data_IF_938043149647
#
_entry.id   IF_938043149647
#
_cell.length_a   1.000
_cell.length_b   1.000
_cell.length_c   1.000
_cell.angle_alpha   90.00
_cell.angle_beta   90.00
_cell.angle_gamma   90.00
#
_symmetry.space_group_name_H-M   'P 1'
#
loop_
_entity.id
_entity.type
_entity.pdbx_description
1 polymer ?
#
# COMPACT_ATOMS: atom_id res chain seq x y z
N UNK A 1 26.17 42.03 -63.13
CA UNK A 1 26.03 42.20 -61.30
C UNK A 1 25.98 40.76 -60.95
N UNK A 2 26.76 41.34 -59.87
CA UNK A 2 26.70 39.64 -58.99
C UNK A 2 25.92 39.61 -57.59
N UNK A 3 25.27 39.09 -57.07
CA UNK A 3 24.87 38.09 -56.12
C UNK A 3 25.15 36.59 -55.44
N UNK A 4 26.39 37.16 -54.73
CA UNK A 4 26.63 35.64 -53.83
C UNK A 4 26.03 35.41 -52.78
N UNK A 5 25.22 34.18 -52.78
CA UNK A 5 24.45 33.47 -51.61
C UNK A 5 25.20 33.27 -50.84
N UNK A 6 25.47 33.22 -49.59
CA UNK A 6 26.04 33.16 -48.28
C UNK A 6 25.21 31.70 -48.03
N UNK A 7 26.00 30.19 -48.34
CA UNK A 7 25.49 29.70 -47.02
C UNK A 7 26.03 29.65 -45.74
N UNK A 8 25.18 29.42 -44.88
CA UNK A 8 25.37 29.25 -43.57
C UNK A 8 25.49 28.05 -43.10
N UNK A 9 26.38 27.71 -42.70
CA UNK A 9 26.87 26.47 -42.53
C UNK A 9 26.13 26.25 -40.91
N UNK A 10 25.30 25.29 -41.01
CA UNK A 10 24.19 24.50 -39.72
C UNK A 10 25.38 24.16 -38.56
N UNK A 11 25.77 24.58 -37.77
CA UNK A 11 26.60 23.79 -36.81
C UNK A 11 25.87 22.67 -36.08
N UNK A 12 26.14 21.35 -35.96
CA UNK A 12 26.12 20.35 -35.85
C UNK A 12 26.67 20.46 -34.29
N UNK A 13 25.50 20.75 -33.41
CA UNK A 13 25.66 20.90 -31.93
C UNK A 13 26.01 19.69 -31.02
N UNK A 14 27.21 19.74 -30.63
CA UNK A 14 27.84 18.44 -29.84
C UNK A 14 27.34 18.36 -28.58
N UNK A 15 26.34 16.81 -29.25
CA UNK A 15 25.35 16.63 -28.17
C UNK A 15 26.92 16.09 -27.20
N UNK A 16 26.78 16.79 -25.73
CA UNK A 16 27.85 16.79 -24.75
C UNK A 16 27.25 15.19 -24.36
N UNK A 17 27.80 14.19 -24.21
CA UNK A 17 28.21 13.15 -23.98
C UNK A 17 27.79 12.74 -21.59
N UNK A 18 26.11 12.99 -22.02
CA UNK A 18 25.63 12.66 -20.87
C UNK A 18 26.51 11.75 -19.78
N UNK A 19 27.21 12.13 -19.02
CA UNK A 19 28.08 10.75 -18.47
C UNK A 19 26.46 10.30 -17.32
N UNK A 20 26.47 9.34 -17.37
CA UNK A 20 25.98 8.51 -16.32
C UNK A 20 26.64 8.13 -15.31
N UNK A 21 26.82 8.94 -14.18
CA UNK A 21 27.20 8.94 -13.42
C UNK A 21 26.35 8.07 -12.44
N UNK A 22 26.79 6.91 -12.34
CA UNK A 22 26.00 6.10 -11.18
C UNK A 22 25.89 6.48 -9.46
N UNK A 23 24.81 6.81 -9.40
CA UNK A 23 24.58 7.78 -8.19
C UNK A 23 26.10 6.81 -7.16
N UNK A 24 26.53 7.74 -6.17
CA UNK A 24 27.32 7.60 -5.57
C UNK A 24 26.90 6.10 -4.49
N UNK A 25 27.17 5.45 -4.12
CA UNK A 25 27.18 4.57 -2.63
C UNK A 25 26.61 5.07 -1.62
N UNK A 26 25.39 5.10 -0.77
CA UNK A 26 25.17 5.66 0.43
C UNK A 26 25.96 5.75 1.37
N UNK A 27 26.20 6.52 2.47
CA UNK A 27 27.24 5.92 3.28
C UNK A 27 26.62 4.99 4.29
N UNK A 28 27.86 4.53 5.03
CA UNK A 28 27.83 2.76 5.55
C UNK A 28 26.27 3.29 6.54
N UNK A 29 26.53 4.56 7.39
CA UNK A 29 25.45 4.67 8.46
C UNK A 29 23.82 4.67 7.81
N UNK A 30 23.31 5.15 6.29
CA UNK A 30 22.40 4.75 5.63
C UNK A 30 22.11 3.72 5.12
N UNK A 31 23.17 2.78 5.00
CA UNK A 31 22.71 1.11 4.35
C UNK A 31 22.37 0.50 6.23
N UNK A 32 23.21 0.96 6.72
CA UNK A 32 22.83 -0.02 8.38
C UNK A 32 21.54 0.23 8.64
N UNK A 33 21.19 1.37 8.19
CA UNK A 33 19.55 2.10 9.05
C UNK A 33 18.34 1.36 8.10
N UNK A 34 18.80 1.35 6.73
CA UNK A 34 18.17 0.84 6.05
C UNK A 34 17.85 -0.57 6.06
N UNK A 35 18.77 -1.35 6.50
CA UNK A 35 19.33 -2.84 6.41
C UNK A 35 17.90 -3.11 7.46
N UNK A 36 18.39 -2.59 8.78
CA UNK A 36 17.12 -2.26 9.78
C UNK A 36 15.84 -2.00 9.81
N UNK A 37 15.50 -0.73 9.18
CA UNK A 37 14.66 -0.61 8.82
C UNK A 37 13.51 -2.14 7.82
N UNK A 38 14.01 -2.39 6.65
CA UNK A 38 14.08 -3.52 6.22
C UNK A 38 13.64 -5.04 7.15
N UNK A 39 14.63 -5.04 8.02
CA UNK A 39 14.41 -6.44 9.17
C UNK A 39 12.99 -6.58 10.03
N UNK A 40 12.93 -4.77 10.42
CA UNK A 40 11.79 -4.74 11.36
C UNK A 40 10.48 -4.58 9.99
N UNK A 41 10.51 -4.03 8.75
CA UNK A 41 9.59 -4.16 8.28
C UNK A 41 9.06 -5.87 8.09
N UNK A 42 10.12 -6.66 7.05
CA UNK A 42 9.87 -7.78 7.24
C UNK A 42 9.54 -8.90 8.16
N UNK A 43 9.91 -8.79 9.88
CA UNK A 43 9.43 -9.45 10.55
C UNK A 43 7.44 -8.49 10.87
N UNK A 44 7.51 -7.12 10.59
CA UNK A 44 6.00 -7.03 10.72
C UNK A 44 5.25 -7.97 9.86
N UNK A 45 6.09 -7.80 8.74
CA UNK A 45 5.20 -8.42 7.64
C UNK A 45 4.60 -9.86 8.43
N UNK A 46 5.72 -10.90 8.60
CA UNK A 46 6.06 -11.88 9.19
C UNK A 46 4.53 -12.07 10.18
N UNK A 47 4.66 -11.11 11.11
CA UNK A 47 3.99 -11.02 12.38
C UNK A 47 2.30 -10.60 11.65
N UNK A 48 2.24 -10.23 10.87
CA UNK A 48 0.89 -9.55 10.57
C UNK A 48 -0.05 -10.61 9.68
N UNK A 49 0.98 -11.70 8.85
CA UNK A 49 0.23 -12.56 8.07
C UNK A 49 0.01 -13.93 9.21
N UNK A 50 1.11 -13.76 9.91
CA UNK A 50 0.81 -15.24 11.23
C UNK A 50 -0.18 -14.89 11.97
N UNK A 51 -0.50 -13.49 12.23
CA UNK A 51 -1.52 -13.08 13.53
C UNK A 51 -2.92 -13.43 12.18
N UNK A 52 -2.88 -13.00 10.89
CA UNK A 52 -4.14 -12.95 10.31
C UNK A 52 -4.83 -14.83 10.20
N UNK A 53 -3.72 -15.04 9.61
CA UNK A 53 -3.88 -16.85 9.24
C UNK A 53 -3.84 -17.79 10.30
N UNK A 54 -3.52 -17.44 11.62
CA UNK A 54 -4.04 -18.26 12.35
C UNK A 54 -4.62 -18.20 13.82
N UNK A 55 -4.93 -16.94 14.02
CA UNK A 55 -5.60 -15.98 15.39
C UNK A 55 -7.11 -15.65 14.08
N UNK A 56 -7.07 -15.46 13.32
CA UNK A 56 -8.55 -14.97 13.08
C UNK A 56 -8.95 -16.30 12.63
N UNK A 57 -8.47 -17.38 11.39
CA UNK A 57 -8.88 -18.49 11.04
C UNK A 57 -9.79 -19.40 12.19
N UNK A 58 -9.01 -18.85 13.66
CA UNK A 58 -9.38 -20.07 14.63
C UNK A 58 -10.99 -19.02 14.89
N UNK A 59 -11.24 -18.08 14.82
CA UNK A 59 -12.72 -17.41 14.77
C UNK A 59 -13.47 -17.28 13.97
N UNK A 60 -12.38 -17.21 12.69
CA UNK A 60 -13.54 -17.32 11.35
C UNK A 60 -13.08 -17.64 9.78
N UNK A 61 -12.83 -18.73 9.81
CA UNK A 61 -11.86 -19.62 8.68
C UNK A 61 -12.82 -19.98 7.85
N UNK A 62 -12.84 -19.32 6.61
CA UNK A 62 -13.75 -19.77 5.40
C UNK A 62 -13.78 -20.90 4.50
N UNK A 63 -12.20 -20.24 4.26
CA UNK A 63 -11.51 -21.36 3.10
C UNK A 63 -9.81 -20.91 3.51
N UNK A 64 -9.02 -22.15 3.76
CA UNK A 64 -7.66 -22.03 3.41
C UNK A 64 -6.85 -20.82 2.80
N UNK A 65 -8.03 -20.82 1.48
CA UNK A 65 -7.82 -19.80 0.16
C UNK A 65 -8.09 -18.20 0.75
N UNK A 66 -8.99 -18.22 1.24
CA UNK A 66 -9.34 -17.27 1.82
C UNK A 66 -8.65 -16.53 3.39
N UNK A 67 -8.15 -17.32 3.78
CA UNK A 67 -7.19 -17.19 5.04
C UNK A 67 -5.69 -16.84 4.24
N UNK A 68 -5.29 -17.37 3.33
CA UNK A 68 -3.86 -16.84 3.00
C UNK A 68 -4.31 -15.49 1.95
N UNK A 69 -5.44 -14.93 1.31
CA UNK A 69 -5.57 -13.79 0.63
C UNK A 69 -5.30 -13.01 1.72
N UNK A 70 -6.33 -13.13 3.43
CA UNK A 70 -6.31 -12.45 4.28
C UNK A 70 -4.95 -12.13 4.90
N UNK A 71 -3.96 -13.09 4.95
CA UNK A 71 -2.75 -12.87 5.47
C UNK A 71 -2.12 -11.84 4.31
N UNK A 72 -1.94 -12.50 2.79
CA UNK A 72 -1.80 -10.74 1.83
C UNK A 72 -2.19 -9.46 2.07
N UNK A 73 -3.58 -9.56 2.18
CA UNK A 73 -4.38 -8.06 2.84
C UNK A 73 -3.53 -7.23 3.95
N UNK A 74 -3.47 -8.23 4.60
CA UNK A 74 -2.87 -7.56 6.26
C UNK A 74 -1.35 -6.67 5.47
N UNK A 75 -0.45 -7.76 5.71
CA UNK A 75 0.80 -7.87 5.08
C UNK A 75 0.83 -6.56 4.21
N UNK A 76 -0.33 -6.44 2.94
CA UNK A 76 -0.21 -5.27 1.98
C UNK A 76 -0.91 -3.83 3.44
N UNK A 77 -0.89 -3.91 4.10
CA UNK A 77 -1.84 -2.81 5.02
C UNK A 77 -0.47 -2.66 5.78
N UNK A 78 0.63 -3.69 6.22
CA UNK A 78 1.35 -3.59 7.32
C UNK A 78 2.58 -2.26 6.41
N UNK A 79 2.96 -2.76 5.33
CA UNK A 79 3.53 -2.24 4.21
C UNK A 79 3.28 -0.70 3.76
N UNK A 80 2.16 -0.54 3.60
CA UNK A 80 1.88 0.95 3.48
C UNK A 80 1.90 2.02 4.38
N UNK A 81 1.84 0.86 5.77
CA UNK A 81 2.09 2.27 7.12
C UNK A 81 3.58 2.39 7.37
N UNK A 82 4.43 1.70 6.94
CA UNK A 82 6.12 1.26 7.57
C UNK A 82 6.47 3.03 6.62
N UNK A 83 6.15 4.15 7.14
CA UNK A 83 7.31 5.50 7.04
C UNK A 83 8.19 5.52 7.67
N UNK A 84 9.03 6.70 7.66
CA UNK A 84 10.26 7.00 7.85
C UNK A 84 9.73 8.55 9.47
N UNK A 85 8.58 8.78 9.23
CA UNK A 85 7.57 9.11 10.12
C UNK A 85 6.50 8.28 11.05
N UNK A 86 6.40 8.66 12.04
CA UNK A 86 5.27 8.40 13.16
C UNK A 86 4.03 9.03 12.71
N UNK A 87 4.15 10.18 12.70
CA UNK A 87 2.84 11.48 12.28
C UNK A 87 2.50 10.56 10.40
N UNK A 88 3.38 10.59 9.67
CA UNK A 88 2.84 9.72 8.80
C UNK A 88 2.88 8.60 7.95
N UNK A 89 2.98 7.63 9.58
CA UNK A 89 2.45 6.35 9.41
C UNK A 89 1.27 6.22 10.01
N UNK A 90 0.90 7.18 10.97
CA UNK A 90 -0.43 7.50 10.91
C UNK A 90 -1.61 8.00 10.53
N UNK A 91 -1.10 9.04 9.55
CA UNK A 91 -1.33 9.28 8.28
C UNK A 91 -2.58 8.41 7.59
N UNK A 92 -1.24 7.71 6.87
CA UNK A 92 -1.69 6.48 5.92
C UNK A 92 -2.44 5.76 6.50
N UNK A 93 -2.08 5.08 8.14
CA UNK A 93 -3.71 4.64 8.90
C UNK A 93 -4.57 4.78 8.61
N UNK A 94 -5.15 6.35 8.87
CA UNK A 94 -6.07 7.19 8.63
C UNK A 94 -6.66 6.37 7.68
N UNK A 95 -5.65 7.23 6.42
CA UNK A 95 -6.40 7.36 4.64
C UNK A 95 -6.19 5.67 4.44
N UNK A 96 -5.89 4.66 4.87
CA UNK A 96 -5.80 3.10 4.64
C UNK A 96 -7.67 2.47 5.51
N UNK A 97 -7.66 2.92 6.28
CA UNK A 97 -9.02 2.71 6.99
C UNK A 97 -10.38 3.14 6.67
N UNK A 98 -10.04 4.64 6.35
CA UNK A 98 -11.02 5.40 5.81
C UNK A 98 -11.18 4.35 4.44
N UNK A 99 -10.36 4.60 3.40
CA UNK A 99 -10.54 4.07 2.00
C UNK A 99 -11.62 2.47 2.57
N UNK A 100 -10.69 1.59 3.11
CA UNK A 100 -11.41 0.06 2.73
C UNK A 100 -12.71 0.34 3.94
N UNK A 101 -13.01 1.27 4.61
CA UNK A 101 -14.59 1.46 5.56
C UNK A 101 -15.57 2.19 4.27
N UNK A 102 -15.12 2.92 3.79
CA UNK A 102 -15.96 2.86 1.78
C UNK A 102 -15.93 1.76 1.05
N UNK A 103 -15.09 1.38 0.71
CA UNK A 103 -15.46 -0.03 -0.05
C UNK A 103 -15.66 -1.15 0.86
N UNK A 104 -15.95 -1.43 2.23
CA UNK A 104 -16.77 -2.47 3.03
C UNK A 104 -18.08 -1.90 2.85
N UNK A 105 -18.64 -0.44 3.00
CA UNK A 105 -20.05 -0.27 3.06
C UNK A 105 -20.63 -0.36 1.87
N UNK A 106 -19.98 0.16 0.47
CA UNK A 106 -20.45 0.05 -1.11
C UNK A 106 -20.46 -2.25 -1.22
N UNK A 107 -19.51 -2.40 -0.76
CA UNK A 107 -19.47 -4.02 -1.14
C UNK A 107 -20.45 -4.51 -0.33
N UNK A 108 -20.51 -4.40 1.32
CA UNK A 108 -21.16 -5.13 1.62
C UNK A 108 -23.02 -4.68 1.20
N UNK A 109 -23.65 -3.74 0.73
CA UNK A 109 -24.78 -2.94 0.61
C UNK A 109 -25.00 -3.48 -0.61
N UNK A 110 -23.92 -3.63 -2.05
CA UNK A 110 -24.29 -4.56 -3.01
C UNK A 110 -24.39 -5.79 -2.93
N UNK A 111 -23.49 -7.01 -2.04
CA UNK A 111 -23.58 -8.08 -1.67
C UNK A 111 -24.51 -8.76 -1.06
N UNK A 112 -25.24 -7.90 -0.05
CA UNK A 112 -26.77 -8.75 0.79
C UNK A 112 -27.69 -8.16 -0.19
N UNK A 113 -27.62 -7.88 -1.21
CA UNK A 113 -28.71 -7.90 -2.05
C UNK A 113 -28.86 -8.56 -3.74
N UNK A 114 -27.16 -8.75 -3.92
CA UNK A 114 -27.01 -8.76 -5.38
C UNK A 114 -26.06 -9.66 -5.21
N UNK A 115 -25.74 -10.71 -5.94
CA UNK A 115 -24.91 -11.61 -6.44
C UNK A 115 -23.63 -11.32 -6.96
N UNK A 116 -22.46 -11.47 -7.04
CA UNK A 116 -21.30 -10.70 -7.29
C UNK A 116 -21.49 -10.76 -9.35
N UNK A 117 -21.17 -10.24 -9.76
CA UNK A 117 -21.07 -9.61 -11.16
C UNK A 117 -20.06 -8.74 -11.64
N UNK A 118 -19.61 -8.98 -12.59
CA UNK A 118 -18.33 -8.49 -13.41
C UNK A 118 -18.72 -7.09 -13.93
N UNK A 119 -20.13 -6.87 -14.23
CA UNK A 119 -20.52 -5.06 -14.16
C UNK A 119 -20.63 -4.47 -12.65
N UNK A 120 -20.96 -5.54 -11.90
CA UNK A 120 -20.92 -5.10 -10.30
C UNK A 120 -19.89 -4.55 -9.82
N UNK A 121 -18.57 -5.04 -10.24
CA UNK A 121 -17.49 -4.82 -9.74
C UNK A 121 -17.25 -3.64 -10.37
N UNK A 122 -17.39 -3.26 -11.71
CA UNK A 122 -16.67 -2.18 -12.88
C UNK A 122 -17.46 -0.82 -11.99
N UNK A 123 -18.85 -0.72 -11.70
CA UNK A 123 -19.78 -0.44 -11.10
C UNK A 123 -19.27 0.50 -9.48
N UNK A 124 -19.09 -0.76 -8.72
CA UNK A 124 -18.66 -0.40 -7.52
C UNK A 124 -16.88 0.37 -7.35
N UNK A 125 -16.42 -0.02 -8.18
CA UNK A 125 -14.63 0.35 -8.19
C UNK A 125 -14.97 1.92 -8.52
N UNK A 126 -15.51 2.21 -9.72
CA UNK A 126 -15.94 3.50 -9.99
C UNK A 126 -16.49 4.32 -9.22
N UNK A 127 -17.45 4.19 -8.42
CA UNK A 127 -18.31 4.31 -7.04
C UNK A 127 -17.63 4.79 -5.92
N UNK A 128 -16.79 3.66 -5.77
CA UNK A 128 -15.68 3.85 -4.52
C UNK A 128 -14.60 4.74 -4.43
N UNK A 129 -14.12 5.08 -5.75
CA UNK A 129 -13.57 6.37 -6.62
C UNK A 129 -13.80 7.49 -6.36
N UNK A 130 -15.34 7.90 -6.80
CA UNK A 130 -15.76 8.81 -6.89
C UNK A 130 -16.53 9.02 -5.10
N UNK A 131 -17.01 8.19 -4.28
CA UNK A 131 -17.02 8.77 -3.09
C UNK A 131 -16.13 9.20 -2.25
N UNK A 132 -14.97 8.47 -2.59
CA UNK A 132 -13.88 8.62 -1.65
C UNK A 132 -13.07 10.22 -2.24
N UNK A 133 -13.36 10.93 -3.40
CA UNK A 133 -13.04 11.80 -4.07
C UNK A 133 -13.98 13.29 -3.30
N UNK A 134 -15.40 12.57 -3.29
CA UNK A 134 -16.89 13.49 -2.80
C UNK A 134 -15.76 13.97 -0.86
N UNK A 135 -15.44 12.93 -0.66
CA UNK A 135 -15.30 12.74 0.77
C UNK A 135 -14.15 14.13 1.01
N UNK A 136 -13.67 14.23 0.07
CA UNK A 136 -12.50 15.35 0.08
C UNK A 136 -10.82 14.63 0.75
N UNK A 137 -11.01 13.42 0.07
CA UNK A 137 -9.32 12.65 0.30
C UNK A 137 -9.20 12.64 -0.93
N UNK A 138 -8.18 13.24 -1.54
CA UNK A 138 -7.61 13.11 -2.62
C UNK A 138 -6.30 12.83 -2.28
N UNK A 139 -5.70 11.03 -3.39
CA UNK A 139 -5.16 10.33 -2.73
C UNK A 139 -5.47 9.19 -2.64
N UNK A 140 -6.86 8.77 -1.67
CA UNK A 140 -7.11 7.68 -1.13
C UNK A 140 -7.94 6.94 -1.82
N UNK A 141 -8.23 7.51 -3.46
CA UNK A 141 -9.22 6.88 -4.43
C UNK A 141 -9.00 5.69 -4.81
N UNK A 142 -7.40 6.01 -5.50
CA UNK A 142 -6.85 4.60 -6.01
C UNK A 142 -6.92 3.62 -4.60
N UNK A 143 -6.62 3.92 -3.60
CA UNK A 143 -6.99 2.69 -2.29
C UNK A 143 -8.41 2.22 -2.02
N UNK A 144 -9.28 3.02 -2.21
CA UNK A 144 -10.82 2.51 -2.02
C UNK A 144 -10.92 1.79 -3.51
N UNK A 145 -10.66 2.05 -4.54
CA UNK A 145 -10.89 1.54 -5.80
C UNK A 145 -10.12 0.24 -5.78
N UNK A 146 -8.60 -0.22 -5.42
CA UNK A 146 -8.40 -1.94 -5.42
C UNK A 146 -8.59 -2.51 -4.35
N UNK A 147 -9.36 -1.56 -2.72
CA UNK A 147 -9.55 -2.50 -1.76
C UNK A 147 -11.30 -2.78 -2.46
N UNK A 148 -12.22 -2.52 -3.07
CA UNK A 148 -13.50 -2.89 -3.67
C UNK A 148 -13.50 -3.61 -4.82
N UNK A 149 -12.27 -3.46 -5.57
CA UNK A 149 -11.60 -4.42 -6.94
C UNK A 149 -11.62 -6.01 -6.11
N UNK A 150 -10.86 -5.54 -4.62
CA UNK A 150 -10.24 -7.34 -4.13
C UNK A 150 -11.70 -7.65 -3.52
N UNK A 151 -12.14 -7.12 -2.50
CA UNK A 151 -13.41 -7.50 -1.71
C UNK A 151 -14.45 -7.70 -2.97
N UNK A 152 -14.75 -7.72 -4.07
CA UNK A 152 -15.90 -7.42 -5.07
C UNK A 152 -15.28 -9.23 -5.71
N UNK A 153 -13.56 -9.60 -6.13
CA UNK A 153 -12.85 -10.68 -6.65
C UNK A 153 -13.35 -11.72 -5.36
N UNK A 154 -12.69 -11.60 -4.53
CA UNK A 154 -12.85 -12.45 -3.27
C UNK A 154 -14.63 -12.78 -3.42
N UNK A 155 -15.44 -11.74 -2.82
CA UNK A 155 -17.17 -12.50 -3.16
C UNK A 155 -17.11 -13.65 -4.37
N UNK A 156 -16.62 -13.41 -5.73
CA UNK A 156 -16.70 -14.04 -7.00
C UNK A 156 -16.14 -15.54 -6.38
N UNK A 157 -15.39 -15.22 -5.64
CA UNK A 157 -14.46 -16.54 -5.46
C UNK A 157 -15.12 -17.87 -4.63
N UNK A 158 -15.97 -16.88 -3.68
CA UNK A 158 -16.53 -17.51 -2.21
C UNK A 158 -18.09 -17.24 -2.28
N UNK A 159 -19.05 -17.33 -3.54
CA UNK A 159 -20.66 -16.94 -3.68
C UNK A 159 -20.84 -17.15 -2.37
N UNK A 160 -21.20 -17.85 -2.12
CA UNK A 160 -21.93 -18.96 -0.90
C UNK A 160 -21.66 -18.11 0.21
N UNK A 161 -20.52 -17.02 0.73
CA UNK A 161 -20.67 -16.77 1.57
C UNK A 161 -19.65 -15.42 1.36
N UNK A 162 -20.43 -14.57 -0.01
CA UNK A 162 -19.96 -13.33 -0.49
C UNK A 162 -20.16 -12.15 0.24
N UNK A 163 -21.29 -11.75 1.41
CA UNK A 163 -21.55 -10.86 1.53
C UNK A 163 -20.31 -10.87 3.29
N UNK A 164 -19.79 -11.96 3.71
CA UNK A 164 -18.40 -11.96 4.58
C UNK A 164 -17.30 -11.51 4.09
N UNK A 165 -17.04 -11.49 3.09
CA UNK A 165 -16.24 -11.04 2.30
C UNK A 165 -15.51 -9.55 2.65
N UNK A 166 -15.98 -8.35 2.60
CA UNK A 166 -15.90 -7.16 2.99
C UNK A 166 -15.63 -7.27 5.00
N UNK A 167 -16.44 -7.53 5.75
CA UNK A 167 -16.36 -7.98 6.85
C UNK A 167 -14.47 -8.39 6.82
N UNK A 168 -14.51 -9.67 6.13
CA UNK A 168 -12.83 -10.51 6.14
C UNK A 168 -11.69 -9.16 5.83
N UNK A 169 -11.94 -8.61 5.17
CA UNK A 169 -10.84 -7.95 4.39
C UNK A 169 -10.81 -6.20 5.31
N UNK A 170 -12.23 -6.15 6.16
CA UNK A 170 -12.24 -4.93 7.47
C UNK A 170 -10.96 -5.50 7.85
N UNK A 171 -11.47 -6.36 8.47
CA UNK A 171 -10.12 -6.85 9.77
C UNK A 171 -9.28 -7.10 9.56
N UNK A 172 -8.96 -7.80 7.88
CA UNK A 172 -7.41 -8.34 7.97
C UNK A 172 -6.57 -6.70 7.58
N UNK A 173 -7.08 -5.76 7.12
CA UNK A 173 -6.70 -4.37 7.29
C UNK A 173 -6.18 -3.87 8.70
N UNK A 174 -7.43 -4.18 9.57
CA UNK A 174 -7.50 -3.34 10.76
C UNK A 174 -5.96 -3.79 11.44
N UNK A 175 -5.66 -5.28 11.31
CA UNK A 175 -5.24 -5.90 12.06
C UNK A 175 -3.57 -5.79 11.41
N UNK A 176 -3.31 -5.87 9.71
CA UNK A 176 -2.14 -4.91 9.51
C UNK A 176 -1.69 -3.45 9.85
N UNK A 177 -2.91 -2.74 9.83
CA UNK A 177 -2.31 -1.68 10.51
C UNK A 177 -2.10 -1.00 11.52
N UNK A 178 -3.16 -2.08 12.78
CA UNK A 178 -2.28 -2.36 14.23
C UNK A 178 -0.56 -2.84 14.48
N UNK A 179 -0.28 -3.84 13.27
CA UNK A 179 0.81 -4.31 13.38
C UNK A 179 2.18 -3.06 13.04
N UNK A 180 1.72 -2.83 11.69
CA UNK A 180 1.96 -1.73 11.03
C UNK A 180 2.72 -0.64 11.82
N UNK A 181 1.86 0.12 12.50
CA UNK A 181 1.70 1.66 13.49
C UNK A 181 2.46 0.86 14.85
N UNK A 182 2.68 -0.12 15.08
CA UNK A 182 3.09 -0.65 16.11
C UNK A 182 4.95 -0.88 15.75
N UNK A 183 5.17 -1.58 14.87
CA UNK A 183 6.45 -1.39 13.65
C UNK A 183 7.19 -0.20 13.33
N UNK A 184 6.25 0.53 13.49
CA UNK A 184 6.87 1.99 13.05
C UNK A 184 7.08 2.72 14.19
N UNK A 185 5.97 2.41 15.23
CA UNK A 185 6.79 3.20 16.57
C UNK A 185 7.74 2.53 17.34
N UNK A 186 8.32 1.58 17.25
CA UNK A 186 8.98 0.73 17.42
C UNK A 186 10.82 1.29 17.13
N UNK A 187 10.44 1.09 15.49
CA UNK A 187 11.79 0.80 14.55
C UNK A 187 12.26 2.93 15.15
N UNK A 188 11.10 3.38 14.88
CA UNK A 188 11.66 4.83 15.26
C UNK A 188 11.72 5.23 16.64
N UNK A 189 11.59 4.83 17.56
CA UNK A 189 11.46 5.07 19.44
C UNK A 189 13.16 4.22 20.07
N UNK A 190 13.15 2.84 19.31
CA UNK A 190 13.87 1.33 19.92
C UNK A 190 15.25 1.79 19.05
N UNK A 191 15.20 1.84 17.91
CA UNK A 191 16.07 1.06 16.89
C UNK A 191 16.75 2.14 16.04
N UNK A 192 16.15 3.32 15.61
CA UNK A 192 16.68 4.61 15.24
C UNK A 192 17.83 5.22 15.72
N UNK A 193 17.97 5.53 17.68
CA UNK A 193 18.32 6.26 18.17
C UNK A 193 19.72 5.25 18.44
N UNK A 194 19.45 3.86 18.53
CA UNK A 194 20.74 3.20 18.77
C UNK A 194 21.66 2.79 17.67
N UNK A 195 21.59 3.60 16.74
CA UNK A 195 22.01 3.21 15.08
C UNK A 195 22.65 4.70 14.87
N UNK A 196 22.15 5.77 15.03
CA UNK A 196 22.61 6.97 15.11
C UNK A 196 23.58 7.53 16.26
N UNK A 197 23.59 6.52 17.17
CA UNK A 197 24.64 6.46 18.19
C UNK A 197 26.12 6.12 17.93
N UNK A 198 27.34 6.10 17.32
CA UNK A 198 28.10 5.83 17.28
C UNK A 198 28.92 7.04 17.34
N UNK A 199 29.44 7.41 18.61
CA UNK A 199 30.33 8.48 19.18
C UNK A 199 30.83 8.97 18.90
N UNK A 200 30.43 10.80 19.16
CA UNK A 200 31.27 12.10 18.69
C UNK A 200 32.22 12.15 19.68
N UNK A 201 33.59 11.87 19.78
CA UNK A 201 34.35 12.32 20.42
C UNK A 201 34.31 14.07 21.17
#
# INVERSE_FOLDING_TARGET
MSASGGMSGGGVGKLKPDHFRLPALPPQAEVRAAAVDSILLAAACLISYWLTTRVLSLVYSVSAADDALGGLWAVIATVFLFRDSYNKSLAAAVSRMAATLVSFVLCLAYLAFLPFHPWGLAILVGLSVLVTALIGRPGDEITAGITTAVVMVSAGLSPQDAWRQPILRLADTAIGVAVGLVAAWLGLRAVRPLIRSPGTP
#
